data_IF_764830823525
#
_entry.id   IF_764830823525
#
_cell.length_a   1.000
_cell.length_b   1.000
_cell.length_c   1.000
_cell.angle_alpha   90.00
_cell.angle_beta   90.00
_cell.angle_gamma   90.00
#
_symmetry.space_group_name_H-M   'P 1'
#
loop_
_entity.id
_entity.type
_entity.pdbx_description
1 polymer ?
#
# COMPACT_ATOMS: atom_id res chain seq x y z
N UNK A 1 21.10 -1.03 2.92
CA UNK A 1 20.55 -0.14 2.52
C UNK A 1 21.54 1.41 2.67
N UNK A 2 21.95 2.24 1.62
CA UNK A 2 23.09 3.12 1.95
C UNK A 2 22.47 4.40 2.42
N UNK A 3 23.07 5.14 3.33
CA UNK A 3 22.23 5.97 3.77
C UNK A 3 21.53 7.52 2.49
N UNK A 4 22.42 7.22 1.44
CA UNK A 4 21.88 7.95 0.51
C UNK A 4 20.09 8.03 0.00
N UNK A 5 20.03 6.50 0.10
CA UNK A 5 18.97 5.89 -0.71
C UNK A 5 17.88 6.21 0.31
N UNK A 6 18.07 6.01 1.66
CA UNK A 6 17.39 6.19 2.88
C UNK A 6 16.64 7.41 3.07
N UNK A 7 17.36 8.48 2.99
CA UNK A 7 17.70 9.48 2.78
C UNK A 7 16.54 10.31 1.88
N UNK A 8 16.65 9.46 0.41
CA UNK A 8 16.10 9.59 -0.44
C UNK A 8 14.98 9.54 -0.50
N UNK A 9 14.87 8.14 0.00
CA UNK A 9 13.19 7.41 0.20
C UNK A 9 12.13 8.58 1.26
N UNK A 10 12.87 8.51 2.59
CA UNK A 10 12.44 9.70 3.38
C UNK A 10 11.87 11.01 3.25
N UNK A 11 13.12 12.11 2.27
CA UNK A 11 11.97 13.01 1.79
C UNK A 11 11.14 12.91 0.62
N UNK A 12 11.17 11.47 0.06
CA UNK A 12 10.04 11.75 -0.94
C UNK A 12 8.72 11.17 0.05
N UNK A 13 8.84 10.16 0.76
CA UNK A 13 7.67 10.32 1.52
C UNK A 13 6.94 11.24 1.96
N UNK A 14 8.13 12.26 2.50
CA UNK A 14 7.46 13.73 3.45
C UNK A 14 7.17 14.45 2.38
N UNK A 15 7.64 14.53 1.22
CA UNK A 15 7.42 15.32 0.54
C UNK A 15 5.46 14.87 -0.42
N UNK A 16 5.42 14.06 -0.36
CA UNK A 16 4.24 13.46 -1.04
C UNK A 16 2.86 13.52 0.07
N UNK A 17 3.36 12.78 1.55
CA UNK A 17 2.13 13.06 2.67
C UNK A 17 2.54 14.89 3.10
N UNK A 18 2.75 15.79 2.67
CA UNK A 18 3.08 17.18 2.57
C UNK A 18 1.89 17.66 1.56
N UNK A 19 1.53 17.18 0.08
CA UNK A 19 1.02 17.36 -1.15
C UNK A 19 -0.31 16.45 -0.69
N UNK A 20 -0.52 15.47 -0.05
CA UNK A 20 -2.08 14.78 0.46
C UNK A 20 -2.43 15.58 1.13
N UNK A 21 -1.62 16.67 2.43
CA UNK A 21 -2.53 17.32 3.90
C UNK A 21 -2.40 18.67 3.03
N UNK A 22 -2.21 19.38 1.74
CA UNK A 22 -2.61 20.60 1.53
C UNK A 22 -3.33 20.41 -0.13
N UNK A 23 -3.84 18.95 -0.25
CA UNK A 23 -5.09 19.01 -1.01
C UNK A 23 -6.96 19.36 -0.54
N UNK A 24 -7.51 19.26 -0.93
CA UNK A 24 -8.46 19.50 -0.94
C UNK A 24 -9.41 18.96 0.36
N UNK A 25 -9.77 19.17 1.51
CA UNK A 25 -10.33 18.62 2.42
C UNK A 25 -11.73 17.70 2.05
N UNK A 26 -12.42 17.98 0.84
CA UNK A 26 -13.65 17.69 0.27
C UNK A 26 -12.82 16.32 -1.08
N UNK A 27 -11.93 16.43 -1.48
CA UNK A 27 -11.54 15.24 -2.41
C UNK A 27 -11.45 13.38 -1.53
N UNK A 28 -11.79 12.88 -1.98
CA UNK A 28 -11.16 11.37 -1.76
C UNK A 28 -9.97 11.62 -2.16
N UNK A 29 -9.24 10.92 -1.19
CA UNK A 29 -7.81 10.75 -1.27
C UNK A 29 -7.50 9.48 -1.44
N UNK A 30 -6.91 8.81 -2.67
CA UNK A 30 -6.12 7.73 -2.53
C UNK A 30 -4.36 7.68 -3.12
N UNK A 31 -3.67 7.21 -1.92
CA UNK A 31 -2.77 6.77 -2.50
C UNK A 31 -1.57 5.41 -1.61
N UNK A 32 -1.27 5.26 -2.81
CA UNK A 32 -0.59 4.58 -3.21
C UNK A 32 1.39 3.80 -2.84
N UNK A 33 1.91 2.91 -2.53
CA UNK A 33 3.13 3.27 -2.05
C UNK A 33 3.81 1.44 -2.45
N UNK A 34 4.72 1.56 -3.00
CA UNK A 34 5.66 0.26 -3.30
C UNK A 34 7.05 -0.31 -2.72
N UNK A 35 7.27 0.70 -1.48
CA UNK A 35 8.05 0.25 -0.71
C UNK A 35 8.19 0.66 0.99
N UNK A 36 8.56 -0.03 2.24
CA UNK A 36 8.45 0.28 3.16
C UNK A 36 8.59 1.80 3.89
N UNK A 37 7.70 2.05 4.10
CA UNK A 37 7.83 3.67 4.92
C UNK A 37 8.30 3.92 5.96
N UNK A 38 10.14 4.54 6.17
CA UNK A 38 10.44 4.47 7.47
C UNK A 38 8.78 5.49 8.68
N UNK A 39 9.77 4.89 9.50
CA UNK A 39 9.15 5.25 10.93
C UNK A 39 8.88 6.81 11.14
N UNK A 40 9.82 7.33 10.96
CA UNK A 40 9.79 8.87 10.93
C UNK A 40 9.23 9.48 9.98
N UNK A 41 8.34 9.19 8.65
CA UNK A 41 7.28 9.59 7.90
C UNK A 41 6.20 9.07 8.25
N UNK A 42 5.54 8.09 9.37
CA UNK A 42 4.61 8.05 9.71
C UNK A 42 4.03 8.55 10.43
N UNK A 43 4.55 9.06 11.80
CA UNK A 43 3.71 9.87 12.96
C UNK A 43 3.06 10.98 12.64
N UNK A 44 3.15 12.40 12.07
CA UNK A 44 2.87 13.73 12.38
C UNK A 44 2.03 14.02 10.83
N UNK A 45 2.56 13.47 10.06
CA UNK A 45 2.63 14.30 8.36
C UNK A 45 1.33 13.66 8.33
N UNK A 46 0.88 12.02 8.38
CA UNK A 46 -0.55 11.65 7.93
C UNK A 46 -1.96 11.95 8.61
N UNK A 47 -2.15 13.10 9.14
CA UNK A 47 -3.75 13.16 9.24
C UNK A 47 -4.74 12.99 8.85
N UNK A 48 -5.45 12.27 9.06
CA UNK A 48 -6.46 11.76 8.21
C UNK A 48 -6.26 10.32 7.22
N UNK A 49 -5.60 10.23 7.17
CA UNK A 49 -5.15 8.87 5.83
C UNK A 49 -5.10 7.28 6.63
N UNK A 50 -5.83 6.70 6.58
CA UNK A 50 -6.38 5.50 6.93
C UNK A 50 -5.37 4.39 6.04
N UNK A 51 -5.12 3.30 6.37
CA UNK A 51 -4.21 2.13 5.51
C UNK A 51 -5.45 0.95 5.79
N UNK A 52 -5.55 1.00 4.21
CA UNK A 52 -7.09 0.07 3.72
C UNK A 52 -6.83 -1.61 4.50
N UNK A 53 -5.61 -1.81 4.49
CA UNK A 53 -5.40 -3.55 4.90
C UNK A 53 -6.07 -3.35 6.67
N UNK A 54 -5.82 -2.66 7.32
CA UNK A 54 -6.41 -2.37 8.11
C UNK A 54 -7.68 -2.03 8.70
N UNK A 55 -8.02 -1.41 7.56
CA UNK A 55 -9.61 -1.05 7.50
C UNK A 55 -10.27 -2.34 6.91
N UNK A 56 -9.76 -3.52 6.17
CA UNK A 56 -10.43 -4.50 5.63
C UNK A 56 -9.97 -5.51 6.33
N UNK A 57 -10.61 -5.67 7.59
CA UNK A 57 -10.09 -6.42 9.52
C UNK A 57 -8.87 -7.95 9.10
N UNK A 58 -7.63 -6.60 8.31
CA UNK A 58 -6.32 -7.34 8.80
C UNK A 58 -6.12 -8.36 8.15
N UNK A 59 -6.90 -9.12 7.02
CA UNK A 59 -6.90 -10.47 7.09
C UNK A 59 -5.36 -10.89 6.64
N UNK A 60 -5.08 -11.58 7.22
CA UNK A 60 -3.82 -12.65 7.04
C UNK A 60 -2.94 -12.74 5.72
N UNK A 61 -4.38 -13.83 4.78
CA UNK A 61 -3.65 -13.79 3.52
C UNK A 61 -3.30 -12.83 2.75
N UNK A 62 -3.93 -11.71 2.93
CA UNK A 62 -3.49 -10.30 1.73
C UNK A 62 -2.44 -9.92 2.69
N UNK A 63 -1.74 -10.39 3.83
CA UNK A 63 -0.67 -9.31 4.61
C UNK A 63 0.57 -8.68 3.76
N UNK A 64 1.37 -9.57 3.17
CA UNK A 64 2.26 -10.24 2.55
C UNK A 64 2.26 -9.80 1.17
N UNK A 65 3.00 -8.53 0.13
CA UNK A 65 2.90 -8.56 -1.15
C UNK A 65 3.96 -8.51 -1.45
N UNK A 66 5.26 -8.75 -1.08
CA UNK A 66 6.54 -8.90 -0.90
C UNK A 66 7.07 -10.35 -0.35
N UNK A 67 6.48 -11.75 -1.01
CA UNK A 67 6.83 -12.87 -0.05
C UNK A 67 7.72 -14.16 -0.63
N UNK A 68 9.26 -13.88 -0.27
CA UNK A 68 9.97 -14.99 -0.56
C UNK A 68 9.83 -16.22 -0.32
N UNK A 69 8.82 -16.54 0.51
CA UNK A 69 8.85 -18.18 0.65
C UNK A 69 7.42 -18.63 -0.53
N UNK A 70 6.60 -18.17 -0.46
CA UNK A 70 5.28 -17.86 -1.59
C UNK A 70 5.64 -17.82 -3.22
N UNK A 71 6.46 -16.55 -3.54
CA UNK A 71 7.08 -15.90 -4.93
C UNK A 71 7.79 -16.82 -5.20
N UNK A 72 8.59 -17.65 -6.10
CA UNK A 72 9.46 -18.28 -6.75
C UNK A 72 10.83 -17.21 -7.77
N UNK A 73 9.90 -16.31 -8.49
CA UNK A 73 10.68 -14.73 -8.97
C UNK A 73 11.53 -14.48 -7.90
N UNK A 74 11.71 -14.66 -6.52
CA UNK A 74 12.20 -13.71 -5.24
C UNK A 74 13.29 -14.83 -5.11
N UNK A 75 15.08 -14.51 -5.65
CA UNK A 75 16.16 -15.30 -5.48
C UNK A 75 16.94 -14.75 -4.18
N UNK A 76 16.60 -13.76 -3.85
CA UNK A 76 17.03 -13.00 -2.54
C UNK A 76 16.44 -13.50 -1.44
N UNK A 77 17.52 -13.83 -0.16
CA UNK A 77 16.56 -14.07 1.22
C UNK A 77 16.14 -12.76 2.12
N UNK A 78 15.06 -12.61 1.86
CA UNK A 78 14.16 -11.74 2.18
C UNK A 78 13.15 -12.40 3.73
N UNK A 79 12.83 -11.68 4.54
CA UNK A 79 11.74 -12.08 5.09
C UNK A 79 10.02 -11.53 4.39
N UNK A 80 8.87 -11.91 4.55
CA UNK A 80 8.00 -11.68 4.08
C UNK A 80 7.73 -10.30 4.45
N UNK A 81 7.19 -9.11 3.16
CA UNK A 81 7.12 -7.82 3.64
C UNK A 81 5.56 -7.56 3.11
N UNK A 82 4.68 -6.33 3.97
CA UNK A 82 4.36 -5.29 3.80
C UNK A 82 4.82 -4.37 2.93
N UNK A 83 5.46 -4.80 1.86
CA UNK A 83 5.96 -3.07 1.01
C UNK A 83 5.16 -2.59 0.12
N UNK A 84 3.73 -3.00 -0.58
CA UNK A 84 3.20 -2.32 -0.87
C UNK A 84 1.90 -1.99 0.01
N UNK A 85 1.29 -0.67 0.00
CA UNK A 85 0.02 -0.57 0.54
C UNK A 85 -0.70 0.53 0.23
N UNK A 86 -2.09 0.65 0.44
CA UNK A 86 -2.79 1.96 0.02
C UNK A 86 -3.32 2.26 1.40
N UNK A 87 -3.04 3.66 0.90
CA UNK A 87 -3.96 4.42 2.02
C UNK A 87 -5.35 5.77 1.60
N UNK A 88 -5.77 5.66 2.59
CA UNK A 88 -6.77 6.82 1.99
C UNK A 88 -7.54 7.48 2.90
N UNK A 89 -8.02 8.13 2.34
CA UNK A 89 -9.21 9.50 2.93
C UNK A 89 -10.13 9.81 2.44
N UNK A 90 -11.39 10.07 3.57
CA UNK A 90 -12.66 10.00 3.15
C UNK A 90 -12.86 11.99 3.22
N UNK A 91 -13.42 12.89 2.08
CA UNK A 91 -14.17 14.01 2.65
C UNK A 91 -14.18 14.30 4.31
N UNK A 92 -13.64 15.48 4.51
CA UNK A 92 -13.95 15.85 6.14
C UNK A 92 -15.66 16.86 5.75
N UNK A 93 -16.20 17.25 5.52
CA UNK A 93 -17.38 18.03 5.35
C UNK A 93 -18.66 17.69 4.08
N UNK A 94 -18.68 16.51 3.56
CA UNK A 94 -19.52 15.83 2.51
C UNK A 94 -19.76 14.40 3.07
N UNK A 95 -21.15 14.11 2.92
CA UNK A 95 -21.94 13.25 2.95
C UNK A 95 -21.50 11.53 2.10
N UNK A 96 -20.60 12.24 1.27
CA UNK A 96 -19.59 11.17 0.26
C UNK A 96 -18.68 10.37 1.16
N UNK A 97 -18.74 9.85 2.29
CA UNK A 97 -17.88 8.36 2.68
C UNK A 97 -17.42 7.73 1.85
N UNK A 98 -16.13 7.61 1.81
CA UNK A 98 -15.39 6.06 0.75
C UNK A 98 -15.23 5.46 1.94
N UNK A 99 -15.77 4.39 1.81
CA UNK A 99 -15.93 2.84 2.60
C UNK A 99 -14.72 1.79 2.35
N UNK A 100 -13.74 1.44 2.68
CA UNK A 100 -12.82 -0.13 2.48
C UNK A 100 -13.85 -0.58 2.64
N UNK A 101 -14.26 -1.67 1.64
CA UNK A 101 -15.23 -3.02 1.40
C UNK A 101 -14.44 -4.21 1.55
N UNK A 102 -13.53 -4.41 0.83
CA UNK A 102 -12.73 -5.52 0.75
C UNK A 102 -10.75 -5.22 0.11
N UNK A 103 -9.97 -6.09 0.44
CA UNK A 103 -9.09 -6.33 -0.28
C UNK A 103 -8.43 -7.66 -0.57
N UNK A 104 -7.72 -7.66 -1.36
CA UNK A 104 -7.14 -8.89 -1.74
C UNK A 104 -5.82 -8.86 -2.53
N UNK A 105 -5.03 -9.94 -2.89
CA UNK A 105 -3.89 -10.10 -3.51
C UNK A 105 -4.22 -10.95 -5.34
N UNK A 106 -3.77 -10.51 -6.15
CA UNK A 106 -3.90 -10.37 -7.89
C UNK A 106 -2.64 -11.17 -7.88
N UNK A 107 -2.73 -11.46 -8.76
CA UNK A 107 -1.00 -12.12 -9.93
C UNK A 107 -0.80 -13.15 -9.03
N UNK A 108 -1.42 -13.81 -8.08
CA UNK A 108 -1.32 -15.04 -7.40
C UNK A 108 -0.73 -16.43 -8.01
N UNK A 109 -1.07 -16.39 -9.88
CA UNK A 109 -1.07 -17.26 -10.35
C UNK A 109 0.66 -17.13 -11.19
N UNK A 110 1.08 -18.72 -11.70
CA UNK A 110 1.74 -18.89 -12.30
C UNK A 110 1.57 -18.64 -13.85
N UNK A 111 2.72 -17.88 -14.34
CA UNK A 111 2.37 -17.97 -15.46
C UNK A 111 2.21 -18.69 -16.85
N UNK A 112 1.49 -19.28 -17.49
CA UNK A 112 1.18 -20.49 -18.09
C UNK A 112 2.24 -21.20 -18.60
N UNK A 113 3.06 -20.07 -19.19
CA UNK A 113 4.39 -20.92 -20.25
C UNK A 113 5.56 -20.45 -19.14
N UNK A 114 5.39 -20.72 -17.97
CA UNK A 114 6.44 -20.50 -17.27
C UNK A 114 5.92 -21.32 -15.70
N UNK A 115 6.16 -22.51 -15.15
CA UNK A 115 5.75 -23.34 -14.49
C UNK A 115 6.28 -22.95 -12.70
N UNK A 116 7.26 -21.99 -13.29
CA UNK A 116 7.96 -21.55 -12.19
C UNK A 116 7.87 -19.91 -12.02
N UNK A 117 7.12 -19.45 -12.80
CA UNK A 117 7.53 -17.45 -12.59
C UNK A 117 5.64 -16.77 -12.63
N UNK A 118 6.17 -16.20 -11.76
CA UNK A 118 5.15 -15.65 -11.47
C UNK A 118 5.01 -14.05 -12.32
N UNK A 119 3.63 -13.11 -12.22
CA UNK A 119 3.84 -12.41 -13.17
C UNK A 119 4.46 -11.26 -12.08
N UNK A 120 4.95 -11.09 -11.14
CA UNK A 120 5.80 -9.79 -10.75
C UNK A 120 6.46 -10.75 -9.24
N UNK A 121 7.93 -10.07 -8.99
CA UNK A 121 7.96 -10.56 -7.31
C UNK A 121 7.36 -9.83 -6.70
N UNK A 122 6.61 -9.15 -6.52
CA UNK A 122 5.45 -9.04 -6.40
C UNK A 122 4.28 -9.18 -6.22
N UNK A 123 2.87 -9.09 -5.37
CA UNK A 123 1.46 -9.35 -5.24
C UNK A 123 1.11 -7.84 -5.55
N UNK A 124 -0.39 -8.30 -6.41
CA UNK A 124 -1.06 -6.65 -6.79
C UNK A 124 -1.79 -6.81 -5.64
N UNK A 125 -2.12 -5.33 -4.93
CA UNK A 125 -3.32 -5.07 -4.03
C UNK A 125 -4.46 -4.97 -5.33
N UNK A 126 -6.20 -5.60 -4.91
CA UNK A 126 -6.80 -5.27 -5.34
C UNK A 126 -7.39 -4.68 -4.23
N UNK A 127 -8.23 -3.43 -4.36
CA UNK A 127 -9.33 -2.81 -3.42
C UNK A 127 -10.70 -2.48 -3.81
N UNK A 128 -11.49 -2.62 -3.10
CA UNK A 128 -12.92 -2.23 -3.36
C UNK A 128 -13.38 -1.62 -2.46
N UNK A 129 -14.32 -0.51 -2.95
CA UNK A 129 -14.54 0.80 -1.81
C UNK A 129 -15.78 1.00 -2.63
N UNK A 130 -16.83 1.55 -1.27
CA UNK A 130 -18.16 1.77 -1.55
C UNK A 130 -17.75 3.41 -1.55
N UNK A 131 -19.00 4.24 -2.37
CA UNK A 131 -19.10 5.85 -2.32
C UNK A 131 -20.38 5.62 -1.57
N UNK A 132 -20.33 5.77 -0.28
CA UNK A 132 -22.13 6.26 0.53
C UNK A 132 -22.09 7.53 0.56
N UNK A 133 -23.50 8.10 0.03
CA UNK A 133 -23.84 9.34 0.23
C UNK A 133 -25.33 9.36 1.15
#
# INVERSE_FOLDING_TARGET
>A
MDLFNAFIEENTYSFCFEQINQNNPNHIVLFGISSQIPDTCWNSKTINLNDLWEKTDQRPEATYTFDPELNSNITEKHEPQRSDRIFFRSPTSMNNQLKPVHMELEGIQRIKTSDILFPSKHWAIQAYFDVEN
#
